data_IF_871850842623
#
_entry.id   IF_871850842623
#
_cell.length_a   1.000
_cell.length_b   1.000
_cell.length_c   1.000
_cell.angle_alpha   90.00
_cell.angle_beta   90.00
_cell.angle_gamma   90.00
#
_symmetry.space_group_name_H-M   'P 1'
#
loop_
_entity.id
_entity.type
_entity.pdbx_description
1 polymer ?
#
# COMPACT_ATOMS: atom_id res chain seq x y z
N UNK A 1 38.05 -25.72 8.32
CA UNK A 1 37.11 -25.17 7.28
C UNK A 1 35.79 -26.05 7.76
N UNK A 2 35.09 -25.06 8.16
CA UNK A 2 33.53 -25.43 8.56
C UNK A 2 32.62 -25.02 7.98
N UNK A 3 31.64 -25.87 7.38
CA UNK A 3 30.72 -25.95 6.28
C UNK A 3 29.57 -24.44 6.72
N UNK A 4 29.35 -23.63 5.32
CA UNK A 4 27.73 -23.08 5.45
C UNK A 4 26.53 -23.78 5.54
N UNK A 5 25.87 -23.50 6.24
CA UNK A 5 24.40 -23.93 6.61
C UNK A 5 23.62 -23.12 7.99
N UNK A 6 23.38 -22.14 7.45
CA UNK A 6 22.09 -21.46 8.75
C UNK A 6 21.07 -20.96 8.03
N UNK A 7 20.13 -21.80 7.87
CA UNK A 7 19.15 -21.37 7.55
C UNK A 7 18.39 -20.10 8.60
N UNK A 8 18.05 -19.37 8.17
CA UNK A 8 18.17 -18.06 8.53
C UNK A 8 16.21 -18.46 8.71
N UNK A 9 16.11 -18.20 10.11
CA UNK A 9 14.59 -18.38 11.17
C UNK A 9 14.10 -17.22 11.13
N UNK A 10 12.70 -17.14 10.61
CA UNK A 10 12.26 -16.03 10.73
C UNK A 10 11.54 -15.92 12.38
N UNK A 11 12.04 -15.31 13.09
CA UNK A 11 11.49 -14.88 14.59
C UNK A 11 10.67 -13.63 14.25
N UNK A 12 9.67 -14.18 13.81
CA UNK A 12 8.34 -13.36 14.62
C UNK A 12 8.55 -13.00 16.22
N UNK A 13 8.04 -12.33 17.03
CA UNK A 13 8.07 -11.83 18.28
C UNK A 13 9.50 -11.36 18.80
N UNK A 14 9.53 -10.19 18.83
CA UNK A 14 10.32 -9.17 20.04
C UNK A 14 9.97 -8.06 20.34
N UNK A 15 8.21 -8.51 21.01
CA UNK A 15 7.94 -7.71 21.98
C UNK A 15 8.05 -6.66 22.90
N UNK A 16 8.80 -5.63 22.18
CA UNK A 16 9.11 -4.22 23.16
C UNK A 16 9.19 -4.86 24.64
N UNK A 17 9.87 -4.42 25.71
CA UNK A 17 10.74 -4.37 26.97
C UNK A 17 10.13 -2.56 26.81
N UNK A 18 9.03 -2.64 28.16
CA UNK A 18 8.27 -1.37 28.06
C UNK A 18 9.14 0.04 27.38
N UNK A 19 8.39 1.13 27.30
CA UNK A 19 8.40 2.43 27.61
C UNK A 19 7.37 2.69 26.83
N UNK A 20 6.46 3.84 27.63
CA UNK A 20 5.26 4.72 27.11
C UNK A 20 4.12 4.06 26.54
N UNK A 21 3.08 3.42 27.10
CA UNK A 21 1.55 3.24 26.87
C UNK A 21 1.02 4.54 25.89
N UNK A 22 1.54 4.81 25.08
CA UNK A 22 1.09 6.86 24.50
C UNK A 22 1.64 6.59 22.87
N UNK A 23 2.20 5.27 22.46
CA UNK A 23 2.78 5.14 21.06
C UNK A 23 1.45 4.53 20.15
N UNK A 24 0.54 5.02 20.15
CA UNK A 24 -0.68 4.88 18.72
C UNK A 24 0.26 4.12 17.88
N UNK A 25 -0.12 2.80 17.78
CA UNK A 25 0.98 1.89 16.59
C UNK A 25 0.85 2.83 15.28
N UNK A 26 1.70 3.35 14.38
CA UNK A 26 1.86 4.25 13.43
C UNK A 26 1.66 3.20 11.62
N UNK A 27 0.30 2.74 11.77
CA UNK A 27 -0.17 1.87 10.22
C UNK A 27 0.16 3.18 9.26
N UNK A 28 1.21 3.16 8.17
CA UNK A 28 1.05 4.64 7.45
C UNK A 28 0.33 3.61 6.62
N UNK A 29 -0.84 4.57 5.87
CA UNK A 29 -1.70 4.38 4.87
C UNK A 29 -0.77 5.23 3.64
N UNK A 30 -0.65 4.30 2.48
CA UNK A 30 -0.22 5.11 1.32
C UNK A 30 -1.23 4.63 0.02
N UNK A 31 -1.80 6.09 -0.86
CA UNK A 31 -2.23 5.78 -2.38
C UNK A 31 -1.14 5.60 -3.07
N UNK A 32 -1.52 3.84 -3.83
CA UNK A 32 -0.70 3.50 -4.78
C UNK A 32 -0.74 4.20 -6.27
N UNK A 33 -2.24 5.05 -5.83
CA UNK A 33 -2.25 6.11 -7.48
C UNK A 33 -1.38 7.16 -7.12
N UNK A 34 -1.25 7.94 -6.03
CA UNK A 34 -0.38 8.68 -5.76
C UNK A 34 1.03 9.00 -6.29
N UNK A 35 1.21 7.74 -5.62
CA UNK A 35 2.57 7.07 -6.05
C UNK A 35 3.34 6.99 -7.22
N UNK A 36 2.45 6.37 -8.38
CA UNK A 36 1.98 5.85 -9.36
C UNK A 36 2.34 7.42 -10.37
N UNK A 37 1.96 8.23 -9.99
CA UNK A 37 1.47 10.15 -10.57
C UNK A 37 2.98 10.15 -10.65
N UNK A 38 3.63 10.13 -9.21
CA UNK A 38 5.23 10.51 -9.03
C UNK A 38 5.76 10.37 -9.83
N UNK A 39 6.13 8.91 -10.15
CA UNK A 39 7.17 7.77 -10.67
C UNK A 39 6.75 8.16 -12.55
N UNK A 40 5.44 8.65 -12.86
CA UNK A 40 4.73 8.08 -14.05
C UNK A 40 4.96 9.86 -14.90
N UNK A 41 5.33 9.80 -15.87
CA UNK A 41 5.33 11.09 -16.55
C UNK A 41 3.31 11.52 -17.03
N UNK A 42 3.13 10.57 -16.74
CA UNK A 42 1.00 10.14 -17.77
C UNK A 42 0.32 9.34 -17.23
N UNK A 43 -0.94 9.73 -17.58
CA UNK A 43 -1.53 8.49 -16.92
C UNK A 43 -2.43 7.73 -18.31
N UNK A 44 -3.40 6.69 -18.30
CA UNK A 44 -4.23 6.49 -17.35
C UNK A 44 -3.40 5.81 -15.89
N UNK A 45 -3.82 5.77 -14.74
CA UNK A 45 -3.20 5.31 -13.15
C UNK A 45 -4.42 3.97 -12.75
N UNK A 46 -5.32 3.59 -13.57
CA UNK A 46 -6.25 2.64 -13.45
C UNK A 46 -5.28 0.93 -13.21
N UNK A 47 -5.30 0.61 -12.18
CA UNK A 47 -4.71 -1.13 -12.06
C UNK A 47 -4.02 -1.65 -13.45
N UNK A 48 -5.37 -1.96 -14.46
CA UNK A 48 -5.02 -2.78 -15.95
C UNK A 48 -4.25 -1.75 -16.51
N UNK A 49 -4.20 -0.71 -17.17
CA UNK A 49 -3.45 0.25 -17.42
C UNK A 49 -2.31 0.15 -17.06
N UNK A 50 -1.54 0.29 -15.47
CA UNK A 50 -0.42 0.27 -15.36
C UNK A 50 0.08 -1.19 -15.25
N UNK A 51 -0.75 -2.19 -15.34
CA UNK A 51 -0.35 -4.17 -15.08
C UNK A 51 0.25 -3.97 -17.30
N UNK A 52 -0.37 -3.59 -17.71
CA UNK A 52 -0.72 -3.55 -19.04
C UNK A 52 1.11 -2.82 -19.07
N UNK A 53 1.12 -1.97 -19.03
CA UNK A 53 2.30 -0.61 -19.41
C UNK A 53 3.63 -1.41 -18.95
N UNK A 54 3.08 -2.66 -18.10
CA UNK A 54 5.06 -3.29 -17.08
C UNK A 54 4.75 -4.50 -17.72
N UNK A 55 3.70 -4.96 -18.88
CA UNK A 55 3.97 -6.42 -19.22
C UNK A 55 3.37 -7.23 -18.15
N UNK A 56 2.79 -6.59 -16.91
CA UNK A 56 2.01 -7.53 -16.11
C UNK A 56 0.75 -7.92 -16.34
N UNK A 57 0.13 -9.22 -16.12
CA UNK A 57 -1.11 -9.35 -15.66
C UNK A 57 -2.19 -9.89 -14.41
N UNK A 58 -3.25 -9.45 -14.53
CA UNK A 58 -4.29 -9.96 -13.49
C UNK A 58 -5.39 -10.80 -13.94
N UNK A 59 -5.62 -11.99 -13.69
CA UNK A 59 -6.41 -12.97 -14.82
C UNK A 59 -7.68 -12.88 -13.86
N UNK A 60 -7.66 -13.32 -12.42
CA UNK A 60 -8.90 -12.56 -11.62
C UNK A 60 -9.06 -11.23 -11.17
N UNK A 61 -9.14 -10.39 -12.07
CA UNK A 61 -9.04 -9.65 -12.10
C UNK A 61 -10.79 -8.89 -11.06
N UNK A 62 -10.51 -8.03 -10.27
CA UNK A 62 -11.59 -7.90 -9.26
C UNK A 62 -11.79 -8.72 -8.36
N UNK A 63 -11.00 -9.90 -7.87
CA UNK A 63 -10.65 -10.97 -6.94
C UNK A 63 -9.68 -9.79 -6.29
N UNK A 64 -10.51 -9.27 -4.65
CA UNK A 64 -9.77 -8.62 -3.70
C UNK A 64 -8.06 -9.25 -3.08
N UNK A 65 -8.00 -10.42 -3.30
CA UNK A 65 -6.28 -10.70 -3.25
C UNK A 65 -5.89 -10.69 -4.39
N UNK A 66 -6.30 -10.90 -5.15
CA UNK A 66 -5.63 -10.89 -6.82
C UNK A 66 -5.54 -9.40 -7.30
N UNK A 67 -5.99 -8.50 -7.02
CA UNK A 67 -5.86 -7.01 -6.87
C UNK A 67 -4.72 -6.54 -5.88
N UNK A 68 -4.67 -6.97 -4.71
CA UNK A 68 -3.72 -6.55 -3.94
C UNK A 68 -2.71 -7.25 -4.49
N UNK A 69 -2.51 -8.26 -4.91
CA UNK A 69 -1.34 -9.15 -5.25
C UNK A 69 -0.69 -8.46 -6.65
N UNK A 70 -1.25 -7.89 -7.41
CA UNK A 70 -1.38 -7.72 -8.70
C UNK A 70 -0.69 -6.57 -8.86
N UNK A 71 -1.37 -5.33 -7.47
CA UNK A 71 -0.80 -4.38 -6.92
C UNK A 71 0.55 -3.96 -6.08
N UNK A 72 1.07 -4.85 -5.63
CA UNK A 72 2.08 -5.05 -5.32
C UNK A 72 3.68 -5.57 -6.10
N UNK A 73 2.89 -6.30 -7.49
CA UNK A 73 4.06 -6.89 -8.41
C UNK A 73 3.99 -5.13 -9.46
N UNK A 74 2.96 -4.64 -9.38
CA UNK A 74 3.41 -3.44 -10.19
C UNK A 74 3.88 -2.72 -9.71
N UNK A 75 4.11 -2.42 -8.07
CA UNK A 75 4.80 -1.09 -6.99
C UNK A 75 6.45 -2.22 -7.23
N UNK A 76 6.56 -3.02 -7.30
CA UNK A 76 7.71 -4.12 -7.40
C UNK A 76 8.31 -3.39 -8.79
N UNK A 77 7.38 -3.69 -9.89
CA UNK A 77 8.08 -3.40 -10.99
C UNK A 77 8.78 -1.75 -11.23
N UNK A 78 7.41 -1.50 -10.65
CA UNK A 78 7.98 0.40 -10.80
C UNK A 78 8.76 1.00 -10.24
N UNK A 79 9.13 0.60 -8.63
CA UNK A 79 10.16 1.23 -7.67
C UNK A 79 11.78 0.13 -8.39
N UNK A 80 11.47 -0.83 -9.42
CA UNK A 80 12.75 -2.01 -9.67
C UNK A 80 13.73 -1.93 -8.86
N UNK A 81 15.20 -1.57 -9.13
CA UNK A 81 16.11 -1.65 -8.39
C UNK A 81 16.50 -0.80 -7.02
N UNK A 82 15.38 0.45 -7.35
CA UNK A 82 15.36 1.77 -6.24
C UNK A 82 14.44 1.06 -5.08
N UNK A 83 13.72 0.54 -5.16
CA UNK A 83 12.91 -0.37 -3.78
C UNK A 83 13.33 -0.23 -2.58
N UNK A 84 14.50 -0.39 -1.45
CA UNK A 84 14.75 0.31 -1.04
C UNK A 84 14.56 1.90 -0.46
N UNK A 85 15.32 2.54 -1.34
CA UNK A 85 15.49 4.07 -1.32
C UNK A 85 14.16 4.69 -1.46
N UNK A 86 13.23 4.49 -2.67
CA UNK A 86 11.79 4.83 -2.53
C UNK A 86 11.12 4.35 -1.11
N UNK A 87 11.01 2.89 -0.64
CA UNK A 87 10.00 2.70 0.18
C UNK A 87 10.61 3.47 1.35
N UNK A 88 11.74 3.42 2.01
CA UNK A 88 12.15 4.50 3.12
C UNK A 88 12.05 5.95 3.30
N UNK A 89 11.17 6.66 1.63
CA UNK A 89 10.74 7.93 1.69
C UNK A 89 9.40 7.44 1.67
N UNK A 90 8.56 6.36 0.94
CA UNK A 90 7.19 6.17 0.96
C UNK A 90 6.67 6.15 2.39
N UNK A 91 7.60 5.74 3.07
CA UNK A 91 7.16 5.28 4.68
C UNK A 91 7.00 6.53 5.44
N UNK A 92 7.42 7.88 5.01
CA UNK A 92 7.51 9.18 5.41
C UNK A 92 6.18 9.74 5.36
N UNK A 93 5.87 9.22 4.42
CA UNK A 93 4.60 10.38 3.50
C UNK A 93 3.41 9.68 3.76
N UNK A 94 3.21 8.38 4.29
CA UNK A 94 2.57 7.74 4.76
C UNK A 94 1.69 8.97 5.64
N UNK A 95 -0.14 8.12 5.70
CA UNK A 95 -0.87 8.76 6.42
C UNK A 95 -1.41 8.11 7.55
N UNK A 96 -1.44 8.21 9.00
CA UNK A 96 -1.94 7.25 10.08
C UNK A 96 -3.56 6.83 9.66
N UNK A 97 -3.54 5.50 9.71
CA UNK A 97 -4.89 4.80 9.14
C UNK A 97 -6.06 5.72 10.08
N UNK A 98 -5.97 6.35 11.29
CA UNK A 98 -7.50 6.69 12.02
C UNK A 98 -7.86 8.61 11.18
N UNK A 99 -6.22 8.79 10.62
CA UNK A 99 -6.44 10.60 9.89
C UNK A 99 -7.57 9.91 8.25
N UNK A 100 -7.51 8.63 8.02
CA UNK A 100 -7.92 8.38 6.43
C UNK A 100 -9.53 8.45 6.51
N UNK A 101 -10.59 8.30 7.64
CA UNK A 101 -11.72 7.86 7.75
C UNK A 101 -12.80 8.74 7.51
N UNK A 102 -12.40 9.24 6.53
CA UNK A 102 -13.63 10.20 6.04
C UNK A 102 -14.60 10.12 5.24
N UNK A 103 -14.83 8.58 4.61
CA UNK A 103 -15.65 8.20 3.92
C UNK A 103 -16.77 8.30 3.65
N UNK A 104 -17.33 8.44 5.42
CA UNK A 104 -18.68 8.14 6.04
C UNK A 104 -19.48 9.86 5.49
N UNK A 105 -18.71 10.61 6.08
CA UNK A 105 -18.54 12.46 5.84
C UNK A 105 -19.03 13.24 4.45
N UNK A 106 -18.56 12.20 3.63
CA UNK A 106 -18.87 12.92 2.18
C UNK A 106 -19.98 12.20 1.65
N UNK A 107 -20.79 11.04 1.92
CA UNK A 107 -21.66 10.05 1.45
C UNK A 107 -23.01 10.81 2.47
N UNK A 108 -23.11 10.91 2.90
CA UNK A 108 -23.82 11.82 3.98
C UNK A 108 -25.21 12.55 2.98
N UNK A 109 -25.72 12.51 2.02
CA UNK A 109 -26.67 13.23 1.49
C UNK A 109 -27.75 13.42 2.18
N UNK A 110 -28.08 14.48 2.82
CA UNK A 110 -29.28 14.87 3.06
C UNK A 110 -30.30 14.17 2.44
N UNK A 111 -31.47 12.88 3.09
CA UNK A 111 -32.76 12.77 2.30
C UNK A 111 -33.36 13.91 2.31
N UNK A 112 -33.32 14.46 1.19
CA UNK A 112 -34.29 15.84 0.71
C UNK A 112 -35.69 14.70 1.18
N UNK A 113 -36.75 16.12 1.86
CA UNK A 113 -37.66 15.34 2.58
C UNK A 113 -38.38 15.49 1.41
N UNK A 114 -39.09 14.72 1.10
CA UNK A 114 -39.92 13.58 0.20
C UNK A 114 -41.35 14.82 0.54
N UNK A 115 -41.85 16.09 -0.37
CA UNK A 115 -43.10 16.82 -0.23
C UNK A 115 -43.82 15.22 -1.05
N UNK A 116 -44.21 15.33 -0.16
CA UNK A 116 -45.88 14.00 -0.34
C UNK A 116 -47.19 14.97 -0.72
#
# INVERSE_FOLDING_TARGET
MPSSGSKLILTESARTAGVDDDKDEFFPVIDTIDLAKQLLDRGPYSLPTLLDRLGLDNPDAHAAVADATATVKMLHALFGFKRGEIGCKILRQGQAFRTTNNWRKSHAAPLLPRNI
#
